data_IF_466893789201
#
_entry.id   IF_466893789201
#
_cell.length_a   1.000
_cell.length_b   1.000
_cell.length_c   1.000
_cell.angle_alpha   90.00
_cell.angle_beta   90.00
_cell.angle_gamma   90.00
#
_symmetry.space_group_name_H-M   'P 1'
#
loop_
_entity.id
_entity.type
_entity.pdbx_description
1 polymer ?
#
# COMPACT_ATOMS: atom_id res chain seq x y z
N UNK A 1 -9.38 32.39 10.70
CA UNK A 1 -7.78 31.24 10.29
C UNK A 1 -8.00 30.77 11.64
N UNK A 2 -7.77 29.55 11.92
CA UNK A 2 -7.32 29.04 12.98
C UNK A 2 -5.97 29.05 12.76
N UNK A 3 -5.45 29.77 14.02
CA UNK A 3 -3.80 30.31 14.45
C UNK A 3 -3.52 29.05 15.18
N UNK A 4 -2.81 28.23 15.02
CA UNK A 4 -2.18 27.16 15.75
C UNK A 4 -0.59 27.43 15.96
N UNK A 5 -0.19 27.20 17.78
CA UNK A 5 0.79 27.10 18.24
C UNK A 5 2.16 27.10 17.63
N UNK A 6 3.63 27.85 17.07
CA UNK A 6 4.39 27.36 16.66
C UNK A 6 5.22 26.32 17.23
N UNK A 7 4.77 26.03 18.91
CA UNK A 7 5.02 24.33 18.85
C UNK A 7 3.89 23.19 19.19
N UNK A 8 3.14 23.24 17.86
CA UNK A 8 2.42 22.09 17.95
C UNK A 8 2.99 21.03 17.02
N UNK A 9 3.11 20.21 17.47
CA UNK A 9 4.38 19.20 16.54
C UNK A 9 3.10 18.74 15.22
N UNK A 10 1.51 18.85 15.10
CA UNK A 10 0.92 18.68 14.45
C UNK A 10 0.13 19.77 13.63
N UNK A 11 0.74 20.84 13.84
CA UNK A 11 0.77 22.65 13.07
C UNK A 11 0.15 22.25 11.46
N UNK A 12 1.24 21.72 11.01
CA UNK A 12 1.11 21.05 9.12
C UNK A 12 0.16 20.07 9.14
N UNK A 13 0.11 19.17 9.61
CA UNK A 13 -1.00 18.66 9.31
C UNK A 13 -2.90 19.13 9.74
N UNK A 14 -2.91 19.78 10.68
CA UNK A 14 -4.02 20.52 11.36
C UNK A 14 -4.42 21.32 10.52
N UNK A 15 -3.29 22.16 9.86
CA UNK A 15 -3.37 23.42 9.06
C UNK A 15 -3.63 22.98 7.51
N UNK A 16 -3.42 21.48 6.71
CA UNK A 16 -3.59 21.07 5.42
C UNK A 16 -5.11 20.13 5.83
N UNK A 17 -5.51 19.64 7.04
CA UNK A 17 -7.02 19.60 7.36
C UNK A 17 -7.79 20.27 6.96
N UNK A 18 -7.26 21.63 7.78
CA UNK A 18 -8.43 23.09 7.80
C UNK A 18 -8.58 23.51 6.01
N UNK A 19 -7.99 23.26 5.54
CA UNK A 19 -7.19 23.60 4.27
C UNK A 19 -8.44 22.96 3.35
N UNK A 20 -8.09 21.68 3.20
CA UNK A 20 -9.07 20.62 2.36
C UNK A 20 -10.65 20.40 3.05
N UNK A 21 -10.96 20.78 4.12
CA UNK A 21 -11.94 20.82 4.84
C UNK A 21 -13.25 21.81 4.61
N UNK A 22 -12.21 22.72 4.11
CA UNK A 22 -13.16 24.16 2.82
C UNK A 22 -14.22 23.22 1.43
N UNK A 23 -13.30 21.76 1.67
CA UNK A 23 -14.02 21.49 0.09
C UNK A 23 -15.45 20.39 0.63
N UNK A 24 -16.64 21.09 0.01
CA UNK A 24 -17.56 20.20 0.59
C UNK A 24 -17.24 18.66 -0.26
N UNK A 25 -16.63 18.01 0.20
CA UNK A 25 -16.48 16.62 -0.25
C UNK A 25 -17.45 15.68 -0.06
N UNK A 26 -18.41 15.74 1.12
CA UNK A 26 -19.51 15.23 1.00
C UNK A 26 -20.71 15.25 -0.01
N UNK A 27 -20.57 16.75 -0.38
CA UNK A 27 -21.62 16.78 -1.72
C UNK A 27 -21.12 15.74 -2.94
N UNK A 28 -19.82 16.22 -2.85
CA UNK A 28 -19.05 15.27 -4.36
C UNK A 28 -19.32 13.89 -4.29
N UNK A 29 -19.35 13.29 -2.90
CA UNK A 29 -19.07 12.03 -2.95
C UNK A 29 -20.97 11.41 -2.84
N UNK A 30 -21.57 12.37 -2.35
CA UNK A 30 -23.04 11.97 -2.82
C UNK A 30 -23.29 12.18 -3.95
N UNK A 31 -23.00 13.08 -5.04
CA UNK A 31 -23.33 13.10 -6.19
C UNK A 31 -22.43 11.76 -6.93
N UNK A 32 -21.21 11.14 -6.57
CA UNK A 32 -20.80 9.92 -7.20
C UNK A 32 -21.78 8.94 -6.58
N UNK A 33 -22.38 8.45 -5.73
CA UNK A 33 -22.79 7.78 -4.90
C UNK A 33 -24.66 7.70 -6.06
N UNK A 34 -24.96 8.49 -6.22
CA UNK A 34 -26.27 8.56 -6.76
C UNK A 34 -25.87 8.06 -8.59
N UNK A 35 -24.93 8.74 -8.93
CA UNK A 35 -24.31 8.41 -10.42
C UNK A 35 -23.93 7.52 -10.56
N UNK A 36 -23.00 6.05 -9.42
CA UNK A 36 -23.12 4.89 -9.57
C UNK A 36 -23.89 4.32 -9.42
N UNK A 37 -24.86 4.10 -8.41
CA UNK A 37 -25.79 3.25 -7.82
C UNK A 37 -25.37 2.71 -6.43
N UNK A 38 -24.06 3.54 -5.94
CA UNK A 38 -23.26 2.94 -4.92
C UNK A 38 -23.26 3.29 -3.73
N UNK A 39 -24.03 2.92 -2.27
CA UNK A 39 -23.90 3.10 -1.03
C UNK A 39 -22.43 4.26 -0.68
N UNK A 40 -23.03 5.58 0.05
CA UNK A 40 -21.91 6.54 0.02
C UNK A 40 -21.28 5.88 1.00
N UNK A 41 -21.23 4.94 2.26
CA UNK A 41 -20.75 4.46 2.97
C UNK A 41 -19.37 3.18 2.55
N UNK A 42 -19.88 2.68 1.15
CA UNK A 42 -19.17 1.91 0.55
C UNK A 42 -18.27 2.56 -0.44
N UNK A 43 -18.54 3.98 -0.79
CA UNK A 43 -17.55 4.76 -1.31
C UNK A 43 -16.66 5.16 -0.52
N UNK A 44 -16.83 5.54 0.62
CA UNK A 44 -15.92 6.13 2.02
C UNK A 44 -15.25 4.75 2.10
N UNK A 45 -15.65 3.43 2.34
CA UNK A 45 -14.73 2.38 2.87
C UNK A 45 -13.57 2.34 1.65
N UNK A 46 -14.34 2.36 0.68
CA UNK A 46 -13.19 2.18 -0.73
C UNK A 46 -11.99 3.61 -0.43
N UNK A 47 -12.43 4.55 -0.62
CA UNK A 47 -11.39 5.62 -0.58
C UNK A 47 -10.50 5.23 0.78
N UNK A 48 -10.79 5.21 1.95
CA UNK A 48 -10.08 4.57 3.53
C UNK A 48 -9.31 3.31 3.11
N UNK A 49 -9.98 2.08 2.67
CA UNK A 49 -9.32 1.12 2.47
C UNK A 49 -8.04 1.08 0.74
N UNK A 50 -8.67 1.71 0.18
CA UNK A 50 -7.61 1.97 -1.29
C UNK A 50 -6.70 3.53 -1.10
N UNK A 51 -6.74 3.68 -0.55
CA UNK A 51 -6.30 5.24 -0.46
C UNK A 51 -5.13 5.58 0.58
N UNK A 52 -6.14 4.98 1.98
CA UNK A 52 -5.14 5.26 3.04
C UNK A 52 -4.60 4.63 3.62
N UNK A 53 -4.73 3.03 2.83
CA UNK A 53 -4.17 1.80 3.42
C UNK A 53 -2.76 2.08 2.31
N UNK A 54 -1.52 2.97 2.03
CA UNK A 54 -0.56 2.93 1.33
C UNK A 54 0.35 2.13 1.65
N UNK A 55 0.48 1.54 3.05
CA UNK A 55 1.17 0.61 3.79
C UNK A 55 0.92 -0.76 3.38
N UNK A 56 -0.49 -0.84 2.89
CA UNK A 56 -1.40 -2.23 2.96
C UNK A 56 -1.87 -2.99 2.07
N UNK A 57 -1.47 -1.96 0.95
CA UNK A 57 -2.18 -1.98 -0.68
C UNK A 57 -0.94 -3.01 -1.07
N UNK A 58 0.27 -2.56 -1.14
CA UNK A 58 1.76 -3.43 -1.53
C UNK A 58 1.37 -5.02 -0.99
N UNK A 59 1.01 -5.06 0.64
CA UNK A 59 0.95 -6.44 0.55
C UNK A 59 -0.55 -7.19 0.73
N UNK A 60 -1.39 -6.49 0.26
CA UNK A 60 -2.49 -7.04 -0.46
C UNK A 60 -2.22 -7.49 -2.10
N UNK A 61 -1.45 -6.54 -2.44
CA UNK A 61 -0.99 -6.61 -4.30
C UNK A 61 0.05 -7.82 -3.99
N UNK A 62 1.11 -7.96 -3.52
CA UNK A 62 2.05 -8.89 -3.40
C UNK A 62 1.70 -10.07 -2.84
N UNK A 63 0.90 -10.02 -1.72
CA UNK A 63 -0.29 -11.20 -0.94
C UNK A 63 1.29 -11.26 0.32
N UNK A 64 0.35 -11.87 1.38
CA UNK A 64 0.95 -11.80 3.03
C UNK A 64 2.03 -13.50 2.54
N UNK A 65 2.15 -14.21 1.69
CA UNK A 65 2.58 -15.50 1.39
C UNK A 65 3.84 -15.14 0.45
N UNK A 66 3.69 -14.20 -0.28
CA UNK A 66 5.07 -13.76 -0.84
C UNK A 66 6.53 -13.04 0.18
N UNK A 67 5.91 -12.21 0.87
CA UNK A 67 6.65 -11.59 1.88
C UNK A 67 7.10 -12.42 3.08
N UNK A 68 6.09 -13.06 3.56
CA UNK A 68 6.79 -14.29 4.75
C UNK A 68 7.66 -15.20 3.94
N UNK A 69 7.64 -15.46 2.98
CA UNK A 69 8.37 -16.80 1.74
C UNK A 69 10.25 -16.03 1.48
N UNK A 70 9.77 -14.55 1.74
CA UNK A 70 11.22 -13.54 1.40
C UNK A 70 11.64 -13.68 2.92
N UNK A 71 11.08 -13.03 4.11
CA UNK A 71 11.46 -13.51 5.83
C UNK A 71 12.12 -14.19 6.22
N UNK A 72 11.36 -15.49 5.43
CA UNK A 72 11.55 -16.73 5.75
C UNK A 72 13.08 -17.04 5.30
N UNK A 73 13.34 -16.57 4.25
CA UNK A 73 14.81 -16.79 3.62
C UNK A 73 15.76 -16.33 3.94
N UNK A 74 15.43 -14.73 4.36
CA UNK A 74 16.19 -13.73 5.44
C UNK A 74 16.81 -14.33 6.76
N UNK A 75 15.65 -14.61 7.17
CA UNK A 75 15.88 -15.46 8.74
C UNK A 75 16.93 -16.83 8.70
N UNK A 76 16.68 -17.70 7.72
CA UNK A 76 17.42 -18.48 7.41
C UNK A 76 18.78 -18.50 7.30
N UNK A 77 18.88 -17.55 6.47
CA UNK A 77 20.37 -17.11 6.42
C UNK A 77 20.96 -16.65 7.35
N UNK A 78 20.84 -15.49 8.00
CA UNK A 78 20.89 -15.22 9.17
C UNK A 78 20.72 -15.94 10.27
N UNK A 79 20.26 -16.95 10.28
CA UNK A 79 20.24 -18.08 11.62
C UNK A 79 21.60 -19.15 11.59
N UNK A 80 21.49 -19.08 10.23
CA UNK A 80 23.10 -19.99 9.45
C UNK A 80 24.47 -19.02 9.76
N UNK A 81 24.30 -17.64 9.62
CA UNK A 81 25.25 -16.68 9.84
C UNK A 81 26.78 -16.87 9.30
N UNK A 82 26.52 -17.80 8.11
CA UNK A 82 27.76 -17.74 7.03
C UNK A 82 27.45 -16.77 5.77
N UNK A 83 28.53 -16.45 5.30
CA UNK A 83 28.31 -15.73 3.73
C UNK A 83 27.96 -16.05 2.56
N UNK A 84 28.07 -17.72 2.57
CA UNK A 84 27.38 -18.63 1.56
C UNK A 84 26.04 -18.40 1.81
N UNK A 85 25.46 -19.16 2.78
CA UNK A 85 24.32 -19.00 3.33
C UNK A 85 23.13 -17.41 2.84
N UNK A 86 24.03 -16.47 3.15
CA UNK A 86 23.19 -14.85 2.80
C UNK A 86 23.39 -15.05 1.09
N UNK A 87 24.31 -15.20 0.20
CA UNK A 87 24.68 -15.14 -1.24
C UNK A 87 23.43 -16.12 -1.36
N UNK A 88 23.08 -17.63 -1.01
CA UNK A 88 21.94 -18.43 -1.71
C UNK A 88 20.70 -17.47 -1.16
N UNK A 89 20.49 -17.60 -0.03
CA UNK A 89 19.05 -16.08 -0.11
C UNK A 89 19.37 -15.06 -0.77
N UNK A 90 20.54 -14.45 -1.70
CA UNK A 90 20.15 -13.44 -1.90
C UNK A 90 19.63 -13.71 -3.35
N UNK A 91 20.42 -14.56 -4.26
CA UNK A 91 20.23 -15.21 -5.09
C UNK A 91 18.10 -15.47 -5.27
N UNK A 92 17.97 -16.03 -4.15
CA UNK A 92 16.72 -16.68 -4.00
C UNK A 92 15.95 -15.47 -3.90
N UNK A 93 16.03 -14.71 -3.60
CA UNK A 93 15.38 -12.92 -3.36
C UNK A 93 15.18 -12.65 -4.42
N UNK A 94 16.39 -12.51 -5.28
CA UNK A 94 17.07 -11.83 -7.01
C UNK A 94 15.66 -12.73 -7.91
N UNK A 95 15.83 -14.08 -7.50
CA UNK A 95 14.12 -15.01 -8.49
C UNK A 95 13.08 -14.37 -8.57
N UNK A 96 12.74 -14.05 -6.80
CA UNK A 96 11.33 -13.59 -6.41
C UNK A 96 10.79 -12.25 -7.33
N UNK A 97 12.07 -11.50 -6.92
CA UNK A 97 11.95 -10.15 -7.33
C UNK A 97 12.25 -9.76 -9.07
N UNK A 98 12.77 -10.91 -9.59
CA UNK A 98 12.89 -11.12 -11.30
C UNK A 98 11.57 -11.79 -11.82
N UNK A 99 10.74 -12.49 -10.74
CA UNK A 99 9.43 -12.76 -11.19
C UNK A 99 8.20 -11.78 -10.78
N UNK A 100 8.34 -11.09 -9.76
CA UNK A 100 6.95 -10.01 -9.69
C UNK A 100 7.06 -8.96 -10.65
N UNK A 101 8.91 -8.82 -11.45
CA UNK A 101 9.41 -7.47 -12.21
C UNK A 101 7.96 -7.59 -13.83
N UNK A 102 7.75 -8.99 -13.68
CA UNK A 102 7.55 -9.50 -14.98
C UNK A 102 6.04 -8.98 -15.73
N UNK A 103 5.37 -8.61 -14.49
CA UNK A 103 3.60 -8.50 -14.96
C UNK A 103 3.81 -7.00 -15.05
N UNK A 104 5.06 -5.98 -14.58
CA UNK A 104 5.33 -4.56 -14.50
C UNK A 104 4.98 -4.41 -15.90
N UNK A 105 6.16 -5.11 -16.48
CA UNK A 105 6.80 -4.80 -17.95
C UNK A 105 6.21 -5.43 -19.39
N UNK A 106 5.10 -6.59 -18.82
CA UNK A 106 4.20 -7.24 -19.96
C UNK A 106 2.88 -6.68 -19.69
N UNK A 107 1.74 -5.86 -20.14
CA UNK A 107 1.02 -5.25 -19.58
C UNK A 107 -0.60 -6.33 -19.97
N UNK A 108 0.05 -7.44 -20.82
CA UNK A 108 -1.23 -8.37 -21.31
C UNK A 108 -0.65 -9.52 -20.02
N UNK A 109 0.04 -9.81 -19.34
CA UNK A 109 0.66 -11.07 -18.67
C UNK A 109 -0.44 -11.35 -17.25
N UNK A 110 -1.05 -12.46 -17.54
CA UNK A 110 -2.11 -13.46 -16.94
C UNK A 110 -0.99 -14.66 -16.12
N UNK A 111 -1.10 -14.64 -14.65
CA UNK A 111 -0.76 -15.79 -13.99
C UNK A 111 -1.92 -17.06 -14.68
N UNK A 112 -1.38 -17.82 -14.81
CA UNK A 112 -1.86 -19.64 -15.09
C UNK A 112 -2.90 -19.74 -14.10
N UNK A 113 -4.11 -19.53 -14.36
CA UNK A 113 -5.00 -19.97 -13.39
C UNK A 113 -5.05 -21.43 -13.18
N UNK A 114 -5.28 -21.66 -11.82
CA UNK A 114 -5.20 -23.26 -11.70
C UNK A 114 -6.75 -22.92 -10.46
#
# INVERSE_FOLDING_TARGET
>A
MASWTDDDPDAGFRTMVAEYSKLDGLATLEVLARNKDIPIGAIVAFIVGHYSASGSAALLEIGPRVIGQMDSLVQSAESTGTDEARLEAYESLKAIVSWLKIPLHDPDWRPATR
#
